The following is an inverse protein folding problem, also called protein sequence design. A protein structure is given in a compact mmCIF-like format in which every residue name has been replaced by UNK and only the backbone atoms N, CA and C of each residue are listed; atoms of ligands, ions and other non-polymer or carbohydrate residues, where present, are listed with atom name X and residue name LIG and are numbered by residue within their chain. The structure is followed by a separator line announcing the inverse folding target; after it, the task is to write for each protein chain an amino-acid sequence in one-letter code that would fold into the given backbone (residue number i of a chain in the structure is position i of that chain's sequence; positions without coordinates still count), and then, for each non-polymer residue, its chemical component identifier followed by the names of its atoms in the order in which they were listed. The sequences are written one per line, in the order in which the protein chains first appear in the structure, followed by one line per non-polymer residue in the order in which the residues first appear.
data_IF_488658396364
#
_entry.id   IF_488658396364
#
_cell.length_a   1.000
_cell.length_b   1.000
_cell.length_c   1.000
_cell.angle_alpha   90.00
_cell.angle_beta   90.00
_cell.angle_gamma   90.00
#
_symmetry.space_group_name_H-M   'P 1'
#
loop_
_entity.id
_entity.type
_entity.pdbx_description
1 polymer ?
#
# COMPACT_ATOMS: atom_id res chain seq x y z
N UNK A 1 -52.36 -34.71 17.68
CA UNK A 1 -51.10 -35.24 18.23
C UNK A 1 -49.88 -34.91 16.99
N UNK A 2 -50.21 -35.18 16.11
CA UNK A 2 -49.27 -34.98 14.39
C UNK A 2 -48.79 -33.84 14.50
N UNK A 3 -50.43 -32.52 14.30
CA UNK A 3 -50.34 -31.16 14.10
C UNK A 3 -49.48 -30.85 14.60
N UNK A 4 -49.59 -30.90 15.94
CA UNK A 4 -48.88 -29.83 17.00
C UNK A 4 -47.21 -30.24 16.99
N UNK A 5 -46.49 -31.94 16.59
CA UNK A 5 -45.33 -32.08 16.28
C UNK A 5 -44.84 -31.16 15.12
N UNK A 6 -45.18 -30.98 14.14
CA UNK A 6 -45.37 -30.55 12.85
C UNK A 6 -45.09 -29.02 13.36
N UNK A 7 -45.89 -28.26 14.06
CA UNK A 7 -45.37 -26.74 14.33
C UNK A 7 -44.35 -26.73 15.18
N UNK A 8 -43.86 -27.68 15.88
CA UNK A 8 -42.88 -27.44 16.97
C UNK A 8 -41.79 -27.38 16.07
N UNK A 9 -41.90 -28.49 15.18
CA UNK A 9 -40.92 -28.12 14.31
C UNK A 9 -40.74 -27.65 13.24
N UNK A 10 -41.40 -26.50 12.70
CA UNK A 10 -41.81 -26.02 12.28
C UNK A 10 -40.58 -24.67 13.28
N UNK A 11 -41.13 -24.23 14.30
CA UNK A 11 -40.93 -23.52 15.38
C UNK A 11 -39.20 -23.65 15.14
N UNK A 12 -39.03 -24.61 15.51
CA UNK A 12 -37.55 -25.05 16.09
C UNK A 12 -36.51 -24.31 14.92
N UNK A 13 -36.98 -24.50 13.43
CA UNK A 13 -36.00 -24.81 12.17
C UNK A 13 -35.86 -23.16 11.62
N UNK A 14 -37.57 -22.36 12.21
CA UNK A 14 -37.41 -21.10 12.00
C UNK A 14 -36.21 -20.35 13.39
N UNK A 15 -35.91 -20.81 14.41
CA UNK A 15 -35.15 -20.48 15.32
C UNK A 15 -33.76 -20.87 15.13
N UNK A 16 -33.58 -22.12 14.53
CA UNK A 16 -32.29 -22.27 14.06
C UNK A 16 -31.51 -20.94 13.30
N UNK A 17 -32.21 -21.15 12.16
CA UNK A 17 -32.20 -19.72 10.61
C UNK A 17 -31.84 -18.66 11.58
N UNK A 18 -32.53 -17.83 12.32
CA UNK A 18 -32.69 -16.79 13.33
C UNK A 18 -31.35 -16.79 14.18
N UNK A 19 -30.38 -17.54 14.60
CA UNK A 19 -29.51 -17.96 14.99
C UNK A 19 -28.07 -17.62 14.06
N UNK A 20 -28.89 -18.95 12.85
CA UNK A 20 -27.84 -18.52 11.78
C UNK A 20 -27.26 -17.15 11.49
N UNK A 21 -28.47 -16.39 11.13
CA UNK A 21 -28.34 -15.31 10.87
C UNK A 21 -27.42 -14.21 12.16
N UNK A 22 -27.85 -14.30 13.20
CA UNK A 22 -26.96 -13.71 14.54
C UNK A 22 -25.56 -13.88 14.36
N UNK A 23 -25.32 -15.14 13.88
CA UNK A 23 -23.87 -15.18 13.75
C UNK A 23 -22.71 -14.83 12.80
N UNK A 24 -23.82 -14.29 11.59
CA UNK A 24 -23.32 -13.93 10.33
C UNK A 24 -23.01 -11.86 10.68
N UNK A 25 -24.09 -11.41 11.27
CA UNK A 25 -24.36 -10.52 11.56
C UNK A 25 -23.09 -9.68 12.51
N UNK A 26 -22.69 -10.50 13.16
CA UNK A 26 -21.10 -9.95 13.79
C UNK A 26 -20.27 -9.69 13.21
N UNK A 27 -20.20 -10.62 12.29
CA UNK A 27 -18.75 -10.47 11.26
C UNK A 27 -19.22 -9.40 10.16
N UNK A 28 -20.01 -8.91 10.24
CA UNK A 28 -19.98 -7.64 9.26
C UNK A 28 -20.04 -6.56 9.75
N UNK A 29 -20.15 -6.50 11.00
CA UNK A 29 -19.69 -5.66 11.91
C UNK A 29 -18.29 -5.42 12.37
N UNK A 30 -17.96 -6.53 12.67
CA UNK A 30 -16.46 -6.89 12.65
C UNK A 30 -15.55 -6.26 11.61
N UNK A 31 -16.11 -6.47 10.69
CA UNK A 31 -15.48 -5.80 9.30
C UNK A 31 -15.29 -4.47 8.90
N UNK A 32 -16.29 -3.97 9.19
CA UNK A 32 -16.51 -2.21 9.45
C UNK A 32 -15.76 -1.74 10.44
N UNK A 33 -15.32 -2.48 11.52
CA UNK A 33 -14.91 -2.31 12.54
C UNK A 33 -12.97 -2.16 12.42
N UNK A 34 -12.65 -3.49 11.97
CA UNK A 34 -11.43 -3.57 11.03
C UNK A 34 -11.13 -2.38 9.94
N UNK A 35 -12.22 -2.28 9.16
CA UNK A 35 -11.91 -1.25 8.12
C UNK A 35 -11.53 0.14 9.28
N UNK A 36 -12.38 0.57 10.03
CA UNK A 36 -12.28 1.67 10.99
C UNK A 36 -10.61 1.89 11.84
N UNK A 37 -10.60 0.48 12.00
CA UNK A 37 -8.72 0.55 13.06
C UNK A 37 -7.97 0.65 11.87
N UNK A 38 -8.38 0.16 10.73
CA UNK A 38 -6.98 0.24 9.55
C UNK A 38 -7.16 1.55 8.87
N UNK A 39 -8.35 2.33 9.05
CA UNK A 39 -7.93 3.74 8.83
C UNK A 39 -6.97 4.66 9.65
N UNK A 40 -7.58 3.91 11.17
CA UNK A 40 -6.23 4.79 12.07
C UNK A 40 -5.05 4.19 12.15
N UNK A 41 -4.49 3.22 11.67
CA UNK A 41 -3.51 2.43 10.96
C UNK A 41 -2.73 2.77 9.77
N UNK A 42 -3.60 3.52 9.04
CA UNK A 42 -2.95 3.80 7.53
C UNK A 42 -2.07 4.81 8.07
N UNK A 43 -0.35 4.42 7.55
CA UNK A 43 0.46 5.04 7.21
C UNK A 43 -0.08 6.75 6.59
N UNK A 44 0.42 7.04 7.32
CA UNK A 44 0.14 8.80 6.89
C UNK A 44 0.52 8.70 5.32
N UNK A 45 -0.24 8.87 4.15
CA UNK A 45 -0.37 8.75 2.96
C UNK A 45 0.85 10.29 2.75
N UNK A 46 2.40 9.91 2.17
CA UNK A 46 3.13 11.54 1.76
C UNK A 46 2.50 12.38 0.52
N UNK A 47 2.03 13.22 1.06
CA UNK A 47 2.06 14.09 -0.02
C UNK A 47 3.07 14.29 -0.93
N UNK A 48 2.83 14.39 -1.95
CA UNK A 48 4.00 14.74 -3.17
C UNK A 48 4.43 15.83 -2.76
N UNK A 49 4.21 17.40 -2.32
CA UNK A 49 5.15 17.69 -1.64
C UNK A 49 6.67 17.44 -1.21
N UNK A 50 6.25 17.00 0.15
CA UNK A 50 7.04 15.85 0.99
C UNK A 50 7.84 15.23 0.48
N UNK A 51 7.68 14.28 -0.71
CA UNK A 51 8.72 13.34 -1.78
C UNK A 51 9.44 14.67 -2.34
N UNK A 52 8.87 15.41 -2.88
CA UNK A 52 9.32 16.33 -3.75
C UNK A 52 10.62 16.95 -2.50
N UNK A 53 10.34 17.62 -1.95
CA UNK A 53 11.42 18.17 -0.61
C UNK A 53 12.76 17.02 0.17
N UNK A 54 11.88 15.61 0.01
CA UNK A 54 12.69 15.05 0.31
C UNK A 54 13.62 14.25 -0.84
N UNK A 55 13.20 14.38 -1.65
CA UNK A 55 14.37 13.91 -3.02
C UNK A 55 14.97 15.27 -3.57
N UNK A 56 14.63 16.09 -3.61
CA UNK A 56 15.79 17.50 -3.47
C UNK A 56 16.80 17.14 -2.89
N UNK A 57 17.14 16.48 -1.79
CA UNK A 57 18.30 17.00 -0.98
C UNK A 57 19.21 15.72 -1.67
N UNK A 58 19.09 14.87 -2.67
CA UNK A 58 19.43 14.02 -3.27
C UNK A 58 20.12 14.64 -4.21
N UNK A 59 21.74 14.42 -3.81
CA UNK A 59 23.00 14.97 -5.00
C UNK A 59 22.31 14.73 -6.54
N UNK A 60 22.70 15.12 -7.32
CA UNK A 60 22.46 14.59 -8.42
C UNK A 60 21.01 13.88 -9.38
N UNK A 61 19.96 14.04 -8.12
CA UNK A 61 18.87 12.94 -8.64
C UNK A 61 17.95 13.76 -9.22
N UNK A 62 17.64 13.05 -10.53
CA UNK A 62 16.30 14.36 -11.34
C UNK A 62 15.32 13.34 -11.37
N UNK A 63 14.25 14.25 -11.12
CA UNK A 63 12.77 13.34 -11.43
C UNK A 63 12.27 13.63 -12.66
N UNK A 64 11.62 12.49 -13.21
CA UNK A 64 11.45 12.38 -14.85
C UNK A 64 9.56 12.46 -14.49
N UNK A 65 8.92 11.73 -13.25
CA UNK A 65 7.48 11.64 -13.57
C UNK A 65 7.46 10.93 -12.24
N UNK A 66 5.77 11.17 -11.58
CA UNK A 66 5.05 10.78 -10.99
C UNK A 66 4.16 9.92 -11.27
N UNK A 67 3.45 9.24 -10.23
CA UNK A 67 2.02 8.32 -10.71
C UNK A 67 1.96 7.93 -9.23
N UNK A 68 0.38 7.94 -8.69
CA UNK A 68 0.01 7.62 -8.06
C UNK A 68 -0.76 6.32 -7.94
N UNK A 69 -0.41 5.21 -7.12
CA UNK A 69 -0.97 4.05 -7.45
C UNK A 69 -1.31 3.38 -5.68
N UNK A 70 -2.53 3.64 -5.75
CA UNK A 70 -3.24 3.29 -4.40
C UNK A 70 -2.54 3.72 -3.18
N UNK A 71 -2.39 4.23 -2.08
CA UNK A 71 -1.90 4.58 -1.12
C UNK A 71 -0.16 5.18 -1.36
N UNK A 72 0.56 5.08 -2.09
CA UNK A 72 1.78 5.07 -2.33
C UNK A 72 2.19 5.95 -3.82
N UNK A 73 3.27 6.49 -3.92
CA UNK A 73 3.49 7.76 -5.06
C UNK A 73 4.70 6.06 -5.47
N UNK A 74 4.58 6.15 -7.11
CA UNK A 74 5.70 5.67 -8.11
C UNK A 74 6.37 6.85 -8.65
N UNK A 75 7.94 7.13 -8.33
CA UNK A 75 8.32 7.79 -8.90
C UNK A 75 9.33 7.47 -9.74
N UNK A 76 9.43 7.69 -10.95
CA UNK A 76 10.50 7.72 -11.86
C UNK A 76 11.70 8.39 -12.07
N UNK A 77 12.88 8.44 -11.60
CA UNK A 77 13.75 9.27 -11.88
C UNK A 77 15.10 8.66 -12.41
N UNK A 78 16.28 9.94 -12.22
CA UNK A 78 17.21 9.44 -12.56
C UNK A 78 18.51 10.13 -11.93
N UNK A 79 19.97 9.34 -11.88
CA UNK A 79 21.19 9.59 -10.84
C UNK A 79 22.13 9.40 -12.15
N UNK A 80 22.73 10.73 -11.91
CA UNK A 80 23.58 10.71 -12.84
C UNK A 80 25.14 11.00 -12.46
N UNK A 81 25.93 10.43 -12.52
CA UNK A 81 27.52 10.82 -11.42
C UNK A 81 28.39 9.62 -11.68
N UNK A 82 29.42 9.46 -10.74
CA UNK A 82 30.22 8.55 -10.51
C UNK A 82 30.08 7.34 -9.73
N UNK A 83 30.96 5.96 -9.37
CA UNK A 83 29.91 4.64 -8.99
C UNK A 83 29.74 5.56 -7.27
N UNK A 84 30.94 6.13 -7.30
CA UNK A 84 30.45 6.53 -5.21
C UNK A 84 29.44 7.54 -5.20
N UNK A 85 29.19 8.04 -5.77
CA UNK A 85 28.41 9.51 -6.10
C UNK A 85 26.95 8.78 -5.98
N UNK A 86 26.49 7.65 -7.35
CA UNK A 86 25.73 6.91 -6.97
C UNK A 86 25.13 6.24 -5.94
N UNK A 87 25.86 5.28 -5.07
CA UNK A 87 26.03 4.58 -3.98
C UNK A 87 25.30 5.13 -2.82
N UNK A 88 25.96 6.58 -2.65
CA UNK A 88 25.95 7.97 -1.58
C UNK A 88 24.09 7.69 -1.39
N UNK A 89 24.11 8.52 -3.10
CA UNK A 89 22.34 9.11 -3.33
C UNK A 89 21.58 7.58 -2.81
N UNK A 90 21.81 6.43 -3.51
CA UNK A 90 21.11 5.36 -3.34
C UNK A 90 21.20 4.84 -1.60
N UNK A 91 21.74 5.03 -0.69
CA UNK A 91 21.63 5.20 0.64
C UNK A 91 20.60 6.33 1.05
N UNK A 92 20.56 7.26 0.72
CA UNK A 92 19.76 8.19 1.12
C UNK A 92 18.08 7.70 0.61
N UNK A 93 17.87 6.90 -0.32
CA UNK A 93 16.66 6.36 -1.00
C UNK A 93 16.27 5.03 -0.08
N UNK A 94 16.75 4.97 1.58
CA UNK A 94 16.42 4.13 2.34
C UNK A 94 15.01 3.93 2.61
N UNK A 95 13.97 4.63 2.71
CA UNK A 95 12.87 5.00 2.72
C UNK A 95 11.80 5.27 1.45
N UNK A 96 12.40 4.62 0.31
CA UNK A 96 11.70 4.05 -1.06
C UNK A 96 11.76 2.78 -1.36
N UNK A 97 10.94 2.03 -1.49
CA UNK A 97 11.08 0.79 -2.35
C UNK A 97 11.33 0.87 -3.72
N UNK A 98 12.60 0.19 -3.97
CA UNK A 98 12.96 0.43 -5.43
C UNK A 98 12.60 -0.56 -6.20
N UNK A 99 11.65 -0.59 -7.10
CA UNK A 99 10.84 -1.64 -7.93
C UNK A 99 11.31 -1.97 -9.06
N UNK A 100 12.05 -1.04 -9.63
CA UNK A 100 12.81 -1.58 -11.16
C UNK A 100 14.05 -0.16 -11.55
N UNK A 101 15.13 -1.36 -11.85
CA UNK A 101 16.10 0.18 -12.03
C UNK A 101 16.93 -0.16 -13.87
N UNK A 102 17.72 0.47 -13.82
CA UNK A 102 18.60 0.50 -15.88
C UNK A 102 19.56 1.30 -15.58
N UNK A 103 20.70 0.36 -15.40
CA UNK A 103 22.33 1.39 -15.29
C UNK A 103 22.69 1.54 -16.90
N UNK A 104 23.12 3.02 -17.47
CA UNK A 104 23.64 3.34 -18.66
C UNK A 104 25.06 3.58 -18.06
N UNK A 105 25.93 3.01 -18.84
CA UNK A 105 27.44 3.21 -18.88
C UNK A 105 27.42 4.55 -19.71
N UNK A 106 28.29 5.56 -19.94
CA UNK A 106 28.68 6.66 -20.72
C UNK A 106 29.89 6.88 -20.19
N UNK A 107 30.95 6.19 -20.91
CA UNK A 107 32.33 6.59 -20.75
C UNK A 107 32.53 7.08 -19.42
N UNK A 108 32.98 8.24 -18.40
CA UNK A 108 32.81 8.32 -17.43
C UNK A 108 31.64 8.18 -16.37
N UNK A 109 30.88 8.23 -17.03
CA UNK A 109 29.60 8.93 -15.96
C UNK A 109 28.55 8.10 -16.17
N UNK A 110 28.11 7.45 -15.49
CA UNK A 110 26.58 6.23 -14.91
C UNK A 110 25.52 6.73 -14.59
N UNK A 111 25.00 6.72 -15.31
CA UNK A 111 22.98 7.34 -15.87
C UNK A 111 22.54 5.89 -14.86
N UNK A 112 21.85 5.98 -13.82
CA UNK A 112 20.76 4.98 -13.31
C UNK A 112 19.45 5.35 -13.22
N UNK A 113 18.52 5.08 -14.18
CA UNK A 113 17.19 5.35 -14.03
C UNK A 113 16.56 4.22 -12.80
N UNK A 114 16.20 4.65 -11.96
CA UNK A 114 15.21 4.44 -10.96
C UNK A 114 13.99 4.35 -10.76
N UNK A 115 12.75 3.63 -10.64
CA UNK A 115 11.14 3.51 -10.51
C UNK A 115 11.31 3.13 -9.04
N UNK A 116 10.95 3.66 -8.00
CA UNK A 116 11.19 3.74 -6.80
C UNK A 116 9.39 4.11 -6.25
N UNK A 117 8.94 3.69 -5.32
CA UNK A 117 7.64 3.96 -4.93
C UNK A 117 7.69 4.03 -3.22
N UNK A 118 7.22 4.99 -2.29
CA UNK A 118 6.84 5.74 -0.99
C UNK A 118 6.48 4.90 -0.37
N UNK A 119 7.64 4.16 0.60
CA UNK A 119 6.55 3.32 1.71
C UNK A 119 6.05 4.18 2.43
#
# INVERSE_FOLDING_TARGET
MKKKIIYIVIILVALLQSLVIAIYSPKIKSDEVIKINSIENKKKVKYIEEIETELKVIKNLNIESYARIDDNWKINCSINGKKEELLLSLNNLNNYKIQNYNLVYNKENIVLYLEIISK
#
